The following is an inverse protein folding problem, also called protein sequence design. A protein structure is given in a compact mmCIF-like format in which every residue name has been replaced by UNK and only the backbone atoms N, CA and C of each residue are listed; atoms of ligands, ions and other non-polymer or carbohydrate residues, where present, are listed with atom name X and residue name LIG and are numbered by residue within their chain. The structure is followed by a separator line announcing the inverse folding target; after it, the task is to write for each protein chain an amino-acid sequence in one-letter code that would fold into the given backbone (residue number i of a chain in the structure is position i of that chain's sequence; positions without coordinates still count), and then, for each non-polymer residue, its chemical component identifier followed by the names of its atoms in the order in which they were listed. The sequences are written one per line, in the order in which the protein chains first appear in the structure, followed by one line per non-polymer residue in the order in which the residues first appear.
data_IF_998199745882
#
_entry.id   IF_998199745882
#
_cell.length_a   1.000
_cell.length_b   1.000
_cell.length_c   1.000
_cell.angle_alpha   90.00
_cell.angle_beta   90.00
_cell.angle_gamma   90.00
#
_symmetry.space_group_name_H-M   'P 1'
#
loop_
_entity.id
_entity.type
_entity.pdbx_description
1 polymer ?
#
# COMPACT_ATOMS: atom_id res chain seq x y z
N UNK A 1 3.68 -62.27 19.33
CA UNK A 1 4.47 -61.35 19.89
C UNK A 1 4.16 -60.23 18.56
N UNK A 2 3.59 -58.87 18.94
CA UNK A 2 3.58 -57.79 18.22
C UNK A 2 2.38 -57.59 17.06
N UNK A 3 1.55 -56.88 17.24
CA UNK A 3 1.06 -56.22 16.79
C UNK A 3 1.56 -54.96 15.56
N UNK A 4 1.11 -55.38 14.36
CA UNK A 4 1.45 -53.90 12.98
C UNK A 4 0.66 -53.22 12.78
N UNK A 5 0.30 -51.98 13.72
CA UNK A 5 -0.37 -51.08 13.90
C UNK A 5 -0.44 -50.32 12.39
N UNK A 6 -1.53 -50.28 11.48
CA UNK A 6 -1.46 -49.61 9.78
C UNK A 6 -1.84 -48.11 10.45
N UNK A 7 -1.18 -47.42 10.56
CA UNK A 7 -1.42 -45.49 10.90
C UNK A 7 -1.72 -45.42 9.51
N UNK A 8 -3.19 -44.79 8.86
CA UNK A 8 -3.52 -43.72 7.85
C UNK A 8 -2.64 -42.27 8.28
N UNK A 9 -1.82 -42.41 7.12
CA UNK A 9 -1.55 -40.64 7.36
C UNK A 9 -2.72 -40.26 6.66
N UNK A 10 -3.54 -39.34 7.16
CA UNK A 10 -4.55 -38.25 6.26
C UNK A 10 -3.98 -37.18 6.36
N UNK A 11 -3.41 -37.10 5.00
CA UNK A 11 -2.62 -35.51 5.03
C UNK A 11 -4.17 -34.31 5.10
N UNK A 12 -4.09 -34.08 6.73
CA UNK A 12 -5.03 -32.67 6.37
C UNK A 12 -3.76 -31.28 5.61
N UNK A 13 -4.41 -31.46 4.34
CA UNK A 13 -3.60 -29.98 3.98
C UNK A 13 -3.79 -29.07 4.88
N UNK A 14 -3.23 -28.67 5.70
CA UNK A 14 -3.53 -27.05 6.61
C UNK A 14 -3.53 -26.04 5.34
N UNK A 15 -4.82 -25.91 4.66
CA UNK A 15 -5.00 -24.67 4.16
C UNK A 15 -4.89 -23.55 5.48
N UNK A 16 -4.35 -22.65 5.39
CA UNK A 16 -4.24 -21.32 6.22
C UNK A 16 -4.99 -20.21 5.88
N UNK A 17 -6.14 -21.20 6.91
CA UNK A 17 -7.45 -20.30 7.02
C UNK A 17 -6.61 -18.98 8.11
N UNK A 18 -6.35 -18.31 7.23
CA UNK A 18 -6.58 -16.67 7.68
C UNK A 18 -8.04 -16.46 8.17
N UNK A 19 -8.63 -16.89 9.05
CA UNK A 19 -9.68 -17.15 9.65
C UNK A 19 -9.10 -16.18 10.55
N UNK A 20 -9.27 -14.72 10.35
CA UNK A 20 -9.45 -13.05 11.40
C UNK A 20 -10.87 -13.86 11.99
N UNK A 21 -10.53 -13.93 13.30
CA UNK A 21 -12.39 -15.07 13.76
C UNK A 21 -13.15 -13.92 14.00
N UNK A 22 -14.35 -14.51 13.19
CA UNK A 22 -15.77 -13.76 13.08
C UNK A 22 -16.12 -14.72 11.76
N UNK A 23 -16.83 -15.45 12.00
CA UNK A 23 -18.11 -16.45 11.11
C UNK A 23 -19.17 -16.06 11.02
N UNK A 24 -19.25 -14.49 11.60
CA UNK A 24 -20.72 -13.52 11.69
C UNK A 24 -20.51 -12.81 10.74
N UNK A 25 -22.02 -13.10 9.74
CA UNK A 25 -22.17 -12.16 8.79
C UNK A 25 -22.23 -10.79 9.36
N UNK A 26 -22.03 -9.60 8.69
CA UNK A 26 -22.18 -8.35 9.12
C UNK A 26 -23.82 -7.88 9.01
N UNK A 27 -24.72 -7.50 9.99
CA UNK A 27 -25.89 -7.27 9.92
C UNK A 27 -25.95 -6.10 8.44
N UNK A 28 -27.50 -5.90 8.21
CA UNK A 28 -28.34 -5.24 6.83
C UNK A 28 -27.51 -5.27 5.58
N UNK A 29 -26.68 -6.38 5.45
CA UNK A 29 -25.41 -6.30 4.41
C UNK A 29 -26.33 -6.91 3.47
N UNK A 30 -26.90 -6.53 2.14
CA UNK A 30 -27.26 -7.12 0.88
C UNK A 30 -26.52 -8.58 0.38
N UNK A 31 -27.61 -9.31 0.48
CA UNK A 31 -26.93 -10.38 -0.15
C UNK A 31 -27.59 -10.98 -1.42
N UNK A 32 -27.30 -11.91 -2.16
CA UNK A 32 -27.85 -12.78 -3.65
C UNK A 32 -28.27 -13.76 -2.48
N UNK A 33 -29.18 -14.22 -3.06
CA UNK A 33 -30.08 -15.33 -2.88
C UNK A 33 -28.95 -17.05 -2.53
N UNK A 34 -27.74 -16.73 -3.11
CA UNK A 34 -26.81 -17.72 -2.82
C UNK A 34 -26.28 -17.04 -1.57
N UNK A 35 -26.18 -16.27 -1.14
CA UNK A 35 -26.06 -15.94 0.43
C UNK A 35 -24.65 -14.98 0.21
N UNK A 36 -24.08 -14.47 -1.21
CA UNK A 36 -23.21 -13.69 -1.56
C UNK A 36 -23.44 -12.27 -0.84
N UNK A 37 -22.47 -11.52 -0.57
CA UNK A 37 -22.93 -10.19 -0.47
C UNK A 37 -23.31 -9.41 -2.24
N UNK A 38 -23.95 -8.56 -1.93
CA UNK A 38 -24.78 -8.15 -3.64
C UNK A 38 -24.13 -5.89 -3.04
N UNK A 39 -22.47 -6.28 -4.11
CA UNK A 39 -21.81 -5.18 -3.85
C UNK A 39 -22.63 -4.35 -5.04
N UNK A 40 -23.62 -4.66 -5.89
CA UNK A 40 -23.84 -3.82 -6.69
C UNK A 40 -25.56 -3.46 -5.92
N UNK A 41 -26.19 -3.54 -5.28
CA UNK A 41 -27.13 -2.75 -4.98
C UNK A 41 -27.24 -2.05 -4.39
N UNK A 42 -28.57 -1.12 -4.29
CA UNK A 42 -28.57 -0.13 -4.46
C UNK A 42 -27.63 0.94 -3.14
N UNK A 43 -27.84 2.48 -2.98
CA UNK A 43 -26.89 3.07 -2.01
C UNK A 43 -27.61 2.97 -1.15
N UNK A 44 -27.40 2.94 0.05
CA UNK A 44 -27.79 2.64 1.43
C UNK A 44 -27.87 4.50 1.80
N UNK A 45 -28.94 4.85 3.19
CA UNK A 45 -29.13 6.27 3.13
C UNK A 45 -29.29 6.15 4.36
N UNK A 46 -29.17 7.15 5.53
CA UNK A 46 -29.25 7.13 6.48
C UNK A 46 -30.53 7.85 7.02
N UNK A 47 -31.09 7.96 7.92
CA UNK A 47 -32.40 8.61 8.59
C UNK A 47 -32.75 9.66 8.27
N UNK A 48 -31.46 10.45 8.09
CA UNK A 48 -31.40 11.97 7.58
C UNK A 48 -31.80 12.35 6.03
N UNK A 49 -31.65 10.84 5.40
CA UNK A 49 -31.88 10.98 3.86
C UNK A 49 -30.54 10.74 3.21
N UNK A 50 -29.07 11.67 3.86
CA UNK A 50 -28.19 11.44 2.96
C UNK A 50 -27.86 10.33 3.20
N UNK A 51 -26.56 10.26 1.98
CA UNK A 51 -25.91 8.47 1.96
C UNK A 51 -25.14 8.25 3.15
N UNK A 52 -25.54 7.19 3.32
CA UNK A 52 -24.80 6.23 4.79
C UNK A 52 -23.85 6.02 3.77
N UNK A 53 -22.28 6.25 4.67
CA UNK A 53 -20.93 6.31 3.83
C UNK A 53 -20.75 4.88 5.05
N UNK A 54 -21.03 4.32 6.00
CA UNK A 54 -20.69 4.10 7.08
C UNK A 54 -20.66 2.38 6.43
N UNK A 55 -19.43 1.67 7.39
CA UNK A 55 -19.02 0.26 6.83
C UNK A 55 -17.40 0.38 7.14
N UNK A 56 -16.87 -1.03 6.69
CA UNK A 56 -15.21 -1.12 6.58
C UNK A 56 -15.19 -1.09 5.08
N UNK A 57 -14.53 -0.32 4.98
CA UNK A 57 -13.75 -0.06 3.52
C UNK A 57 -12.17 -0.29 3.41
N UNK A 58 -11.54 -0.93 2.26
CA UNK A 58 -10.59 -1.07 1.89
C UNK A 58 -10.42 -0.13 0.51
N UNK A 59 -9.58 0.90 -0.14
CA UNK A 59 -8.66 0.73 -1.09
C UNK A 59 -7.95 -0.25 -1.82
N UNK A 60 -8.59 -0.63 -3.08
CA UNK A 60 -8.35 -1.32 -4.20
C UNK A 60 -7.80 -1.12 -5.07
N UNK A 61 -7.90 0.51 -5.45
CA UNK A 61 -6.93 1.28 -6.93
C UNK A 61 -6.61 3.09 -6.07
N UNK A 62 -5.36 3.35 -6.52
CA UNK A 62 -5.41 4.93 -6.85
C UNK A 62 -4.92 5.33 -8.06
N UNK A 63 -5.13 6.49 -8.27
CA UNK A 63 -4.69 6.77 -10.26
C UNK A 63 -4.85 8.43 -9.91
N UNK A 64 -3.93 8.74 -10.63
CA UNK A 64 -3.98 10.45 -11.04
C UNK A 64 -2.82 11.46 -10.96
N UNK A 65 -2.59 12.79 -10.87
CA UNK A 65 -1.62 13.37 -11.27
C UNK A 65 -0.36 13.84 -10.02
N UNK A 66 -1.11 12.80 -8.33
CA UNK A 66 -0.80 12.74 -7.56
C UNK A 66 0.60 11.48 -7.80
N UNK A 67 0.63 10.93 -8.55
CA UNK A 67 1.68 10.09 -8.93
C UNK A 67 2.65 10.36 -9.84
N UNK A 68 2.61 11.38 -10.27
CA UNK A 68 3.46 11.42 -11.43
C UNK A 68 4.70 12.56 -10.71
N UNK A 69 5.89 12.19 -10.91
CA UNK A 69 7.03 12.28 -10.45
C UNK A 69 7.42 13.78 -10.92
N UNK A 70 7.09 13.88 -12.16
CA UNK A 70 7.20 15.61 -12.99
C UNK A 70 6.63 16.50 -12.24
N UNK A 71 5.74 16.48 -11.70
CA UNK A 71 5.11 17.60 -10.52
C UNK A 71 5.83 18.15 -9.02
N UNK A 72 6.72 16.97 -8.45
CA UNK A 72 7.19 16.96 -7.79
C UNK A 72 8.33 17.49 -7.71
N UNK A 73 8.23 18.64 -6.23
CA UNK A 73 9.88 19.38 -5.92
C UNK A 73 10.98 18.98 -5.76
N UNK A 74 12.11 19.13 -6.10
CA UNK A 74 13.57 18.62 -6.01
C UNK A 74 13.72 18.04 -4.90
N UNK A 75 13.50 19.01 -3.70
CA UNK A 75 13.97 18.90 -2.11
C UNK A 75 13.23 17.64 -2.01
N UNK A 76 12.23 17.35 -2.52
CA UNK A 76 11.16 16.13 -1.95
C UNK A 76 11.48 14.61 -2.82
N UNK A 77 11.94 15.09 -4.19
CA UNK A 77 12.34 14.00 -4.50
C UNK A 77 13.72 13.01 -4.23
N UNK A 78 14.34 14.12 -3.45
CA UNK A 78 15.99 14.01 -3.11
C UNK A 78 15.75 13.25 -1.56
N UNK A 79 14.28 13.51 -0.93
CA UNK A 79 13.60 12.87 0.26
C UNK A 79 13.60 11.72 -0.05
N UNK A 80 12.53 11.73 -1.07
CA UNK A 80 12.46 10.28 -1.01
C UNK A 80 13.31 9.23 -1.65
N UNK A 81 14.39 9.79 -2.32
CA UNK A 81 15.23 9.23 -3.17
C UNK A 81 16.56 8.19 -1.51
N UNK A 82 16.67 9.39 -0.75
CA UNK A 82 17.13 9.15 0.50
C UNK A 82 16.30 8.14 1.44
N UNK A 83 15.02 8.04 1.80
CA UNK A 83 14.10 7.08 1.82
C UNK A 83 14.20 5.25 1.44
N UNK A 84 14.43 5.96 -0.22
CA UNK A 84 14.48 4.37 -0.83
C UNK A 84 16.21 3.91 -0.54
N UNK A 85 16.95 4.67 -0.21
CA UNK A 85 18.53 4.49 -0.24
C UNK A 85 18.37 3.70 1.00
N UNK A 86 17.88 3.82 2.42
CA UNK A 86 17.85 3.18 3.51
C UNK A 86 16.40 2.58 3.87
N UNK A 87 15.73 1.92 2.59
CA UNK A 87 15.20 1.24 2.58
C UNK A 87 13.90 1.55 3.65
N UNK A 88 13.51 2.63 3.50
CA UNK A 88 11.95 2.99 3.94
C UNK A 88 12.12 2.99 5.81
N UNK A 89 13.89 2.92 6.62
CA UNK A 89 13.48 2.63 7.67
C UNK A 89 13.47 3.91 8.79
N UNK A 90 13.16 5.08 8.01
CA UNK A 90 12.51 6.51 8.94
C UNK A 90 11.55 6.33 8.81
N UNK A 91 10.31 5.32 7.86
CA UNK A 91 8.95 5.36 7.93
C UNK A 91 8.19 5.56 9.46
N UNK A 92 7.23 6.85 9.60
CA UNK A 92 6.58 6.93 10.74
C UNK A 92 5.86 5.51 11.20
N UNK A 93 5.23 4.72 10.23
CA UNK A 93 4.66 3.46 10.72
C UNK A 93 5.51 2.51 11.73
N UNK A 94 6.66 2.40 11.51
CA UNK A 94 7.85 1.37 11.61
C UNK A 94 7.91 2.15 13.65
N UNK A 95 8.16 3.03 13.95
CA UNK A 95 8.26 3.64 14.79
C UNK A 95 7.00 3.66 15.65
N UNK A 96 6.11 3.17 15.09
CA UNK A 96 4.32 3.05 15.95
C UNK A 96 3.58 4.57 15.92
N UNK A 97 4.22 5.50 15.29
CA UNK A 97 3.42 6.83 15.05
C UNK A 97 2.51 6.68 13.75
N UNK A 98 1.29 8.30 14.20
CA UNK A 98 0.25 7.96 12.85
C UNK A 98 0.87 8.12 11.45
N UNK A 99 0.21 7.71 10.75
CA UNK A 99 0.78 7.52 9.28
C UNK A 99 0.32 8.69 8.41
N UNK A 100 -0.61 9.36 9.15
CA UNK A 100 -1.42 10.58 8.71
C UNK A 100 -2.24 10.90 7.64
N UNK A 101 -1.66 11.61 6.53
CA UNK A 101 -2.39 12.00 5.08
C UNK A 101 -2.19 10.40 4.29
N UNK A 102 -1.04 9.87 4.13
CA UNK A 102 -0.68 8.72 3.69
C UNK A 102 -2.27 7.69 3.89
N UNK A 103 -2.75 8.13 4.74
CA UNK A 103 -3.72 6.83 4.53
C UNK A 103 -4.66 6.94 3.37
N UNK A 104 -4.58 7.79 2.53
CA UNK A 104 -5.74 8.02 1.25
C UNK A 104 -4.99 7.29 0.58
N UNK A 105 -3.50 8.24 -0.29
CA UNK A 105 -3.39 7.01 -1.32
C UNK A 105 -2.76 6.41 -1.38
N UNK A 106 -2.05 5.89 0.22
CA UNK A 106 -0.95 4.97 0.26
C UNK A 106 -0.95 3.32 0.14
N UNK A 107 -2.88 3.29 -0.18
CA UNK A 107 -3.74 1.96 -0.34
C UNK A 107 -3.57 1.02 0.51
N UNK A 108 -4.06 -0.45 0.06
CA UNK A 108 -4.48 -1.46 1.20
C UNK A 108 -3.35 -1.89 2.34
N UNK A 109 -1.47 -1.25 2.13
CA UNK A 109 -1.09 -2.06 3.04
C UNK A 109 -0.44 -1.11 3.87
N UNK A 110 -0.41 0.24 3.16
CA UNK A 110 -0.24 1.92 4.46
C UNK A 110 -1.38 2.22 4.47
N UNK A 111 -2.62 2.43 3.85
CA UNK A 111 -3.70 2.95 4.90
C UNK A 111 -4.82 2.24 5.03
N UNK A 112 -4.66 0.73 5.01
CA UNK A 112 -5.27 -0.43 5.42
C UNK A 112 -6.81 -0.19 5.11
N UNK A 113 -7.44 -1.45 6.08
CA UNK A 113 -8.62 -0.69 6.07
C UNK A 113 -8.87 0.04 7.06
N UNK A 114 -10.60 0.73 6.60
CA UNK A 114 -10.67 2.17 7.63
C UNK A 114 -12.50 1.67 7.76
N UNK A 115 -12.96 2.16 9.06
CA UNK A 115 -14.27 2.10 9.42
C UNK A 115 -14.45 3.55 9.64
N UNK A 116 -15.60 3.47 8.73
CA UNK A 116 -16.61 5.00 8.71
C UNK A 116 -17.45 4.87 9.68
N UNK A 117 -17.70 5.48 10.83
CA UNK A 117 -19.39 5.54 11.69
C UNK A 117 -19.52 6.97 11.50
N UNK A 118 -21.06 7.28 10.86
CA UNK A 118 -21.48 7.97 10.82
C UNK A 118 -22.78 8.58 11.49
N UNK A 119 -22.55 9.47 11.92
CA UNK A 119 -23.16 10.03 12.50
C UNK A 119 -23.74 11.96 11.94
N UNK A 120 -24.98 12.38 12.17
CA UNK A 120 -25.83 13.34 11.46
C UNK A 120 -24.79 14.78 11.68
N UNK A 121 -23.99 14.66 12.53
CA UNK A 121 -22.62 15.68 13.01
C UNK A 121 -21.47 15.70 12.51
N UNK A 122 -21.04 14.11 12.58
CA UNK A 122 -19.44 13.80 11.75
C UNK A 122 -19.43 12.75 11.26
N UNK A 123 -18.44 12.20 10.29
CA UNK A 123 -18.22 11.20 10.15
C UNK A 123 -16.70 10.83 10.84
N UNK A 124 -16.90 9.61 11.56
CA UNK A 124 -15.53 9.00 12.76
C UNK A 124 -14.93 7.87 11.57
N UNK A 125 -13.62 8.30 11.17
CA UNK A 125 -12.91 7.19 10.38
C UNK A 125 -12.20 6.46 11.57
N UNK A 126 -12.05 5.57 11.79
CA UNK A 126 -11.32 4.55 12.42
C UNK A 126 -9.90 4.16 11.03
N UNK A 127 -8.58 3.76 12.09
CA UNK A 127 -8.01 3.52 10.80
C UNK A 127 -7.03 2.20 11.37
N UNK A 128 -6.76 1.95 10.09
CA UNK A 128 -5.37 0.63 11.08
C UNK A 128 -4.62 0.70 11.69
N UNK A 129 -4.24 1.88 11.33
CA UNK A 129 -2.55 2.35 12.55
C UNK A 129 -3.30 2.65 13.74
N UNK A 130 -4.04 2.62 14.40
CA UNK A 130 -5.21 2.72 15.68
C UNK A 130 -5.27 3.79 15.52
N UNK A 131 -4.85 5.51 14.94
CA UNK A 131 -5.04 6.52 14.74
C UNK A 131 -6.85 6.69 14.30
N UNK A 132 -7.47 7.57 14.68
CA UNK A 132 -8.90 8.21 14.23
C UNK A 132 -8.63 9.95 13.11
N UNK A 133 -9.79 9.69 13.06
CA UNK A 133 -9.95 11.43 12.30
C UNK A 133 -11.44 11.57 12.36
N UNK A 134 -11.39 12.17 12.93
CA UNK A 134 -13.25 12.74 12.69
C UNK A 134 -13.06 14.09 11.45
N UNK A 135 -14.32 14.36 10.79
CA UNK A 135 -14.67 14.83 9.84
C UNK A 135 -16.05 15.85 10.73
N UNK A 136 -15.85 16.78 11.06
CA UNK A 136 -17.12 17.53 11.41
C UNK A 136 -18.30 18.18 10.55
N UNK A 137 -19.43 17.23 10.42
CA UNK A 137 -20.43 18.03 9.14
C UNK A 137 -21.27 18.80 9.84
N UNK A 138 -21.22 19.23 10.50
CA UNK A 138 -22.11 20.22 11.61
C UNK A 138 -22.08 21.70 11.73
N UNK A 139 -21.61 22.29 10.08
CA UNK A 139 -21.97 23.41 9.23
C UNK A 139 -21.05 23.95 9.92
N UNK A 140 -19.76 23.92 10.71
CA UNK A 140 -18.44 24.75 11.10
C UNK A 140 -17.40 24.80 9.80
N UNK A 141 -17.28 26.05 9.88
CA UNK A 141 -16.22 26.28 9.29
C UNK A 141 -14.87 25.98 9.06
N UNK A 142 -13.47 25.78 8.03
CA UNK A 142 -12.19 25.21 8.28
C UNK A 142 -11.67 26.04 8.92
N UNK A 143 -10.40 26.28 10.04
CA UNK A 143 -9.60 26.87 10.29
C UNK A 143 -8.85 27.45 9.38
N UNK A 144 -8.76 28.62 9.20
CA UNK A 144 -7.32 28.76 8.27
C UNK A 144 -6.25 28.84 8.98
N UNK A 145 -6.03 29.12 9.79
CA UNK A 145 -4.67 29.42 10.22
C UNK A 145 -4.62 28.37 11.73
N UNK A 146 -4.23 27.19 11.66
CA UNK A 146 -4.46 25.90 12.34
C UNK A 146 -3.13 26.40 13.65
N UNK A 147 -3.52 26.53 14.87
CA UNK A 147 -2.68 26.70 15.41
C UNK A 147 -1.40 25.77 15.99
N UNK A 148 -2.13 24.65 16.37
CA UNK A 148 -1.08 23.12 16.71
C UNK A 148 -1.14 22.47 15.26
N UNK A 149 -0.03 22.39 14.49
CA UNK A 149 0.17 20.98 13.66
C UNK A 149 -0.24 19.89 14.50
N UNK A 150 -0.59 19.16 13.79
CA UNK A 150 -1.20 17.72 14.10
C UNK A 150 -1.00 16.33 13.24
N UNK A 151 -0.80 15.06 13.61
CA UNK A 151 -0.78 14.29 12.63
C UNK A 151 -1.64 13.83 11.75
N UNK A 152 -3.00 13.86 11.85
CA UNK A 152 -4.45 13.85 11.31
C UNK A 152 -4.83 15.04 10.56
N UNK A 153 -4.55 16.42 11.03
CA UNK A 153 -5.04 17.36 10.81
C UNK A 153 -6.47 17.69 11.20
N UNK A 154 -6.95 18.84 10.86
CA UNK A 154 -8.53 19.25 11.22
C UNK A 154 -9.41 19.07 10.42
N UNK A 155 -10.52 18.54 9.84
CA UNK A 155 -11.37 18.00 8.91
C UNK A 155 -12.90 18.58 9.20
N UNK A 156 -13.60 19.63 8.36
CA UNK A 156 -14.96 19.60 8.09
C UNK A 156 -15.07 19.17 6.92
N UNK A 157 -16.35 19.17 6.49
CA UNK A 157 -17.47 18.69 5.49
C UNK A 157 -18.79 18.69 5.62
N UNK A 158 -18.97 19.12 4.35
CA UNK A 158 -20.45 19.33 4.21
C UNK A 158 -21.48 18.51 2.57
N UNK A 159 -22.09 18.53 2.61
CA UNK A 159 -22.71 17.64 1.75
C UNK A 159 -23.32 18.39 0.23
N UNK A 160 -23.14 18.01 -0.70
CA UNK A 160 -23.30 18.72 -2.10
C UNK A 160 -24.02 17.48 -2.86
N UNK A 161 -25.42 17.45 -2.98
CA UNK A 161 -26.25 16.32 -2.78
C UNK A 161 -25.89 15.36 -2.11
N UNK A 162 -25.56 13.97 -2.75
CA UNK A 162 -25.40 12.77 -2.70
C UNK A 162 -23.46 12.99 -2.22
N UNK A 163 -23.10 13.46 -2.78
CA UNK A 163 -21.85 13.64 -1.99
C UNK A 163 -20.82 14.06 -1.33
N UNK A 164 -20.07 13.72 -0.25
CA UNK A 164 -19.95 14.37 1.01
C UNK A 164 -18.63 14.98 0.54
N UNK A 165 -18.24 16.01 0.66
CA UNK A 165 -16.95 17.24 0.47
C UNK A 165 -16.61 17.76 1.98
N UNK A 166 -15.09 17.43 1.78
CA UNK A 166 -14.29 17.38 3.17
C UNK A 166 -13.06 18.17 2.75
N UNK A 167 -12.79 19.21 3.36
CA UNK A 167 -11.68 19.95 3.38
C UNK A 167 -10.49 19.63 4.52
N UNK A 168 -9.54 20.05 4.61
CA UNK A 168 -8.76 19.70 5.90
C UNK A 168 -7.08 20.13 5.73
N UNK A 169 -6.80 20.23 6.67
CA UNK A 169 -5.64 21.17 7.11
C UNK A 169 -4.70 21.01 8.40
N UNK A 170 -3.62 22.01 9.08
CA UNK A 170 -2.98 21.52 9.84
C UNK A 170 -2.55 20.52 10.12
N UNK A 171 -1.86 19.56 9.34
CA UNK A 171 -0.93 18.67 9.32
C UNK A 171 0.66 19.24 9.65
N UNK A 172 1.52 18.65 10.36
CA UNK A 172 2.34 18.32 10.73
C UNK A 172 3.41 17.73 10.04
N UNK A 173 4.19 18.38 9.04
CA UNK A 173 5.24 17.88 8.60
C UNK A 173 6.54 16.50 8.77
N UNK A 174 5.91 15.59 9.73
CA UNK A 174 6.56 14.26 10.55
C UNK A 174 6.21 12.96 9.88
N UNK A 175 5.17 13.09 8.73
CA UNK A 175 4.49 11.92 7.96
C UNK A 175 4.60 12.77 6.20
N UNK A 176 4.19 11.24 5.85
CA UNK A 176 4.61 11.05 4.73
C UNK A 176 3.14 10.80 3.26
N UNK A 177 2.96 11.87 2.53
CA UNK A 177 1.47 11.33 1.39
C UNK A 177 1.53 9.94 1.22
N UNK A 178 2.58 9.10 0.76
CA UNK A 178 2.51 7.72 0.62
C UNK A 178 3.72 7.34 0.59
N UNK A 179 3.72 5.64 0.37
CA UNK A 179 4.60 4.40 0.59
C UNK A 179 6.09 4.57 0.11
N UNK A 180 6.03 5.38 -0.79
CA UNK A 180 7.15 5.98 -1.26
C UNK A 180 7.89 7.12 -0.67
N UNK A 181 8.10 7.38 0.51
CA UNK A 181 8.57 8.20 0.78
C UNK A 181 7.89 9.98 0.87
N UNK A 182 7.07 10.27 0.03
CA UNK A 182 6.66 11.84 -0.44
C UNK A 182 6.45 12.49 0.87
N UNK A 183 7.37 13.41 1.45
CA UNK A 183 7.10 14.55 2.30
C UNK A 183 6.29 15.15 1.94
N UNK A 184 5.84 16.11 2.71
CA UNK A 184 5.01 17.15 2.78
C UNK A 184 5.19 18.10 3.88
N UNK A 185 5.04 19.77 3.62
CA UNK A 185 5.08 20.39 4.44
C UNK A 185 3.79 21.26 5.20
N UNK A 186 3.61 21.94 6.25
CA UNK A 186 2.51 22.17 6.63
C UNK A 186 1.53 23.12 6.74
N UNK A 187 2.25 23.53 4.88
CA UNK A 187 0.90 24.23 3.75
C UNK A 187 -0.07 23.00 3.21
N UNK A 188 0.21 21.83 3.81
CA UNK A 188 -0.47 21.09 3.22
C UNK A 188 -2.38 21.26 3.50
N UNK A 189 -2.82 21.64 2.28
CA UNK A 189 -4.48 21.56 2.17
C UNK A 189 -4.68 20.35 1.42
N UNK A 190 -5.82 19.69 1.95
CA UNK A 190 -6.46 18.29 1.51
C UNK A 190 -8.01 18.53 0.95
N UNK A 191 -8.58 18.82 -0.27
CA UNK A 191 -10.06 18.61 -0.30
C UNK A 191 -10.30 17.17 -0.98
N UNK A 192 -11.76 16.58 -0.69
CA UNK A 192 -11.84 15.44 -0.53
C UNK A 192 -13.43 15.53 -0.96
N UNK A 193 -13.99 14.33 -1.94
CA UNK A 193 -15.11 14.42 -2.23
C UNK A 193 -15.45 12.94 -2.18
N UNK A 194 -16.16 12.34 -1.34
CA UNK A 194 -16.72 11.03 -1.35
C UNK A 194 -17.69 10.98 -2.18
N UNK A 195 -17.86 9.81 -2.98
CA UNK A 195 -19.49 9.46 -3.46
C UNK A 195 -19.40 7.98 -3.67
N UNK A 196 -20.46 7.37 -3.21
CA UNK A 196 -20.57 6.19 -2.86
C UNK A 196 -21.65 5.60 -3.81
N UNK A 197 -21.15 4.73 -5.06
CA UNK A 197 -21.70 4.69 -6.58
C UNK A 197 -22.73 3.64 -5.90
N UNK A 198 -22.63 2.74 -5.25
CA UNK A 198 -23.06 1.51 -5.01
C UNK A 198 -23.27 0.80 -3.63
N UNK A 199 -23.79 -0.41 -2.79
CA UNK A 199 -23.89 -0.82 -2.27
C UNK A 199 -21.77 -1.05 -1.74
N UNK A 200 -21.34 -1.31 -2.45
CA UNK A 200 -20.07 -1.90 -2.85
C UNK A 200 -18.75 -1.18 -2.64
N UNK A 201 -19.30 -0.16 -3.16
CA UNK A 201 -18.22 0.50 -3.76
C UNK A 201 -18.37 2.27 -3.53
N UNK A 202 -17.47 2.86 -3.25
CA UNK A 202 -17.09 4.16 -3.01
C UNK A 202 -16.01 4.71 -3.85
N UNK A 203 -15.62 5.83 -4.27
CA UNK A 203 -15.00 6.79 -4.86
C UNK A 203 -14.61 7.90 -4.25
N UNK A 204 -14.04 7.67 -4.01
CA UNK A 204 -12.71 9.29 -3.04
C UNK A 204 -11.72 10.23 -4.07
N UNK A 205 -12.04 10.93 -4.64
CA UNK A 205 -11.58 11.64 -5.27
C UNK A 205 -10.52 12.82 -4.43
N UNK A 206 -9.31 13.22 -4.55
CA UNK A 206 -8.39 13.71 -3.39
C UNK A 206 -7.71 15.28 -3.93
N UNK A 207 -7.79 16.39 -3.91
CA UNK A 207 -6.77 17.38 -4.24
C UNK A 207 -5.61 17.62 -3.12
N UNK A 208 -4.21 17.68 -3.48
CA UNK A 208 -3.45 17.82 -2.77
C UNK A 208 -2.40 19.38 -3.39
N UNK A 209 -3.28 20.29 -2.05
CA UNK A 209 -2.12 21.51 -2.25
C UNK A 209 -1.52 21.71 -1.49
N UNK A 210 -0.17 21.83 -2.01
CA UNK A 210 1.32 22.02 -1.04
C UNK A 210 2.19 22.43 -2.25
N UNK A 211 2.43 23.78 -1.82
CA UNK A 211 3.40 24.12 -2.75
C UNK A 211 4.77 24.03 -2.29
N UNK A 212 4.89 24.07 -1.08
CA UNK A 212 6.50 23.17 -0.77
C UNK A 212 6.44 22.06 -1.50
N UNK A 213 5.93 21.63 -1.24
CA UNK A 213 6.00 19.69 -2.09
C UNK A 213 5.77 19.74 -3.73
N UNK A 214 4.90 20.56 -4.09
CA UNK A 214 4.43 20.53 -5.14
C UNK A 214 4.62 21.59 -6.21
N UNK A 215 5.06 21.24 -7.51
CA UNK A 215 4.62 22.69 -8.91
C UNK A 215 3.45 23.28 -8.65
N UNK A 216 2.57 22.43 -8.62
CA UNK A 216 0.70 23.03 -8.70
C UNK A 216 0.59 21.54 -7.80
N UNK A 217 -1.10 22.13 -7.61
CA UNK A 217 -2.06 21.11 -7.42
C UNK A 217 -1.88 19.93 -7.45
N UNK A 218 -2.09 19.14 -7.03
CA UNK A 218 -1.98 17.48 -7.88
C UNK A 218 -3.27 16.53 -7.57
N UNK A 219 -3.80 15.51 -8.14
CA UNK A 219 -4.97 14.55 -7.53
C UNK A 219 -5.05 13.70 -7.56
N UNK A 220 -5.57 13.03 -6.71
CA UNK A 220 -5.80 11.18 -7.02
C UNK A 220 -7.27 10.51 -6.73
N UNK A 221 -7.80 9.85 -7.73
CA UNK A 221 -9.16 8.93 -7.41
C UNK A 221 -8.45 8.17 -6.66
N UNK A 222 -9.50 7.24 -5.97
CA UNK A 222 -9.11 6.21 -5.17
C UNK A 222 -10.86 5.53 -5.23
N UNK A 223 -10.50 4.59 -5.70
CA UNK A 223 -11.78 3.20 -5.45
C UNK A 223 -11.29 2.45 -4.08
N UNK A 224 -12.59 2.47 -2.94
CA UNK A 224 -12.97 1.70 -2.27
C UNK A 224 -13.44 0.72 -2.34
N UNK A 225 -13.55 -0.84 -1.72
CA UNK A 225 -14.21 -1.34 -1.86
C UNK A 225 -14.82 -1.87 -0.32
N UNK A 226 -16.75 -2.16 -0.13
CA UNK A 226 -17.13 -2.40 1.32
C UNK A 226 -16.32 -3.88 1.56
N UNK A 227 -15.99 -4.10 3.01
CA UNK A 227 -15.45 -5.26 3.34
C UNK A 227 -16.38 -5.84 4.49
N UNK A 228 -17.36 -6.71 4.10
CA UNK A 228 -18.23 -7.33 4.59
C UNK A 228 -17.71 -8.81 5.45
N UNK A 229 -18.22 -8.89 6.47
CA UNK A 229 -17.74 -10.53 7.12
C UNK A 229 -16.78 -10.18 8.02
N UNK A 230 -16.02 -9.15 7.89
CA UNK A 230 -14.67 -8.81 9.05
C UNK A 230 -14.45 -7.54 9.89
N UNK A 231 -13.85 -7.53 10.22
CA UNK A 231 -13.50 -6.89 11.44
C UNK A 231 -12.68 -5.89 11.33
N UNK A 232 -12.24 -4.58 11.25
CA UNK A 232 -11.04 -4.02 12.05
C UNK A 232 -10.31 -4.19 13.31
N UNK A 233 -9.65 -4.60 12.81
CA UNK A 233 -8.91 -5.29 14.62
C UNK A 233 -7.68 -4.91 14.88
N UNK A 234 -7.44 -4.25 15.56
CA UNK A 234 -6.53 -4.04 16.28
C UNK A 234 -4.91 -4.52 16.02
N UNK A 235 -3.42 -3.73 15.47
CA UNK A 235 -2.80 -3.54 15.41
C UNK A 235 -1.56 -3.05 15.92
N UNK A 236 -0.90 -3.51 16.96
CA UNK A 236 0.10 -3.37 17.98
C UNK A 236 1.46 -3.43 16.76
N UNK A 237 1.53 -2.80 16.23
CA UNK A 237 3.41 -2.29 15.45
C UNK A 237 4.04 -2.60 16.60
N UNK A 238 4.21 -2.48 18.23
CA UNK A 238 5.24 -2.73 18.89
C UNK A 238 5.35 -4.35 19.47
N UNK A 239 4.24 -4.74 19.34
CA UNK A 239 4.00 -6.51 19.62
C UNK A 239 5.48 -7.37 19.11
N UNK A 240 6.15 -7.23 18.70
CA UNK A 240 7.25 -8.09 18.27
C UNK A 240 8.30 -6.43 18.69
N UNK A 241 9.08 -7.18 20.09
CA UNK A 241 9.88 -5.85 20.47
C UNK A 241 11.53 -6.27 19.90
N UNK A 242 11.41 -7.30 19.21
CA UNK A 242 12.59 -7.52 18.42
C UNK A 242 12.32 -7.29 16.70
N UNK A 243 11.01 -6.65 16.05
CA UNK A 243 10.71 -6.47 15.08
C UNK A 243 11.98 -5.32 14.25
N UNK A 244 12.16 -4.63 14.89
CA UNK A 244 13.17 -3.44 14.73
C UNK A 244 14.63 -4.04 14.49
N UNK A 245 14.94 -4.20 15.26
CA UNK A 245 16.29 -5.28 15.34
C UNK A 245 16.78 -6.17 14.26
N UNK A 246 16.20 -6.61 13.60
CA UNK A 246 16.16 -7.14 11.97
C UNK A 246 15.82 -6.78 10.76
N UNK A 247 15.67 -5.16 10.85
CA UNK A 247 16.05 -4.09 10.04
C UNK A 247 17.25 -3.71 9.79
N UNK A 248 18.37 -4.37 9.09
CA UNK A 248 19.63 -3.93 8.47
C UNK A 248 19.53 -3.94 7.64
N UNK A 249 20.56 -3.29 7.11
CA UNK A 249 21.33 -3.11 5.52
C UNK A 249 20.64 -1.35 5.23
N UNK A 250 21.55 -0.77 4.56
CA UNK A 250 21.29 0.25 3.31
C UNK A 250 21.93 -0.29 2.15
N UNK A 251 21.58 0.57 1.06
CA UNK A 251 21.79 0.37 -0.30
C UNK A 251 23.66 1.05 -0.28
N UNK A 252 24.18 1.48 0.55
CA UNK A 252 25.30 1.95 0.67
C UNK A 252 26.19 0.85 1.68
N UNK A 253 25.48 -0.06 2.25
CA UNK A 253 26.07 -1.10 3.22
C UNK A 253 26.12 -2.12 2.33
N UNK A 254 25.02 -2.43 1.41
CA UNK A 254 24.74 -3.53 0.16
C UNK A 254 26.09 -3.61 -0.63
N UNK A 255 26.54 -2.19 -0.83
CA UNK A 255 27.35 -1.77 -2.24
C UNK A 255 29.03 -2.00 -1.56
N UNK A 256 28.69 -2.00 0.02
CA UNK A 256 30.45 -2.14 0.35
C UNK A 256 30.52 -3.70 0.35
N UNK A 257 29.19 -4.91 0.48
CA UNK A 257 29.65 -6.08 0.11
C UNK A 257 29.42 -6.27 -1.29
N UNK A 258 29.38 -5.75 -2.24
CA UNK A 258 29.42 -6.17 -3.75
C UNK A 258 30.41 -7.56 -4.27
N UNK A 259 29.66 -8.39 -4.84
CA UNK A 259 30.20 -9.15 -5.20
C UNK A 259 30.64 -8.90 -6.82
N UNK A 260 31.53 -8.20 -7.21
CA UNK A 260 31.70 -8.13 -8.58
C UNK A 260 31.38 -9.11 -9.61
N UNK A 261 30.43 -9.01 -9.95
CA UNK A 261 29.76 -10.14 -11.24
C UNK A 261 30.52 -9.76 -12.41
N UNK A 262 31.20 -10.60 -13.74
CA UNK A 262 31.52 -10.30 -14.85
C UNK A 262 30.58 -10.08 -15.64
N UNK A 263 30.73 -9.17 -16.54
CA UNK A 263 29.77 -8.68 -17.48
C UNK A 263 28.86 -9.67 -18.35
N UNK A 264 29.99 -10.73 -18.41
CA UNK A 264 29.38 -11.90 -19.44
C UNK A 264 28.10 -12.70 -18.42
N UNK A 265 28.41 -12.99 -17.38
CA UNK A 265 27.33 -13.45 -16.19
C UNK A 265 26.51 -12.91 -16.08
N UNK A 266 26.19 -11.50 -16.19
CA UNK A 266 25.46 -10.53 -16.14
C UNK A 266 24.21 -10.60 -17.19
N UNK A 267 24.92 -10.67 -18.62
CA UNK A 267 24.03 -11.25 -19.53
C UNK A 267 23.11 -12.40 -19.94
N UNK A 268 23.55 -13.26 -19.18
CA UNK A 268 22.72 -14.43 -19.15
C UNK A 268 21.58 -14.47 -17.94
N UNK A 269 21.54 -13.48 -17.15
CA UNK A 269 20.49 -12.66 -16.31
C UNK A 269 19.63 -11.82 -16.86
N UNK A 270 20.18 -11.22 -18.43
CA UNK A 270 19.14 -10.29 -19.24
C UNK A 270 18.09 -11.10 -19.65
N UNK A 271 16.30 -10.55 -19.64
CA UNK A 271 15.65 -11.25 -20.22
C UNK A 271 14.19 -10.49 -19.41
N UNK A 272 13.19 -11.36 -19.62
CA UNK A 272 11.62 -11.00 -19.28
C UNK A 272 11.46 -12.03 -18.67
N UNK A 273 11.01 -11.93 -17.28
CA UNK A 273 10.41 -13.42 -16.71
C UNK A 273 8.91 -12.83 -16.02
N UNK A 274 7.96 -13.69 -15.93
CA UNK A 274 7.08 -13.97 -15.36
C UNK A 274 6.48 -14.52 -14.42
N UNK A 275 5.87 -14.31 -13.67
CA UNK A 275 4.95 -14.78 -12.68
C UNK A 275 4.08 -14.57 -11.96
N UNK A 276 3.35 -15.14 -11.03
CA UNK A 276 2.29 -15.11 -9.61
C UNK A 276 2.45 -14.49 -8.84
N UNK A 277 2.29 -13.06 -8.42
CA UNK A 277 2.50 -12.99 -6.76
C UNK A 277 1.22 -12.11 -6.09
N UNK A 278 0.68 -12.49 -5.65
CA UNK A 278 -0.63 -11.96 -4.98
C UNK A 278 -1.67 -12.41 -6.20
N UNK A 279 -1.77 -13.31 -6.75
CA UNK A 279 -2.95 -13.05 -7.38
C UNK A 279 -2.91 -12.25 -9.06
N UNK A 280 -1.42 -11.49 -8.80
CA UNK A 280 -0.94 -10.52 -10.56
C UNK A 280 -0.58 -11.12 -10.63
N UNK A 281 -0.35 -11.02 -12.64
CA UNK A 281 0.76 -11.46 -13.25
C UNK A 281 1.47 -10.28 -12.96
N UNK A 282 3.08 -10.56 -12.44
CA UNK A 282 4.01 -9.83 -12.46
C UNK A 282 4.98 -9.84 -13.74
N UNK A 283 5.05 -9.05 -14.56
CA UNK A 283 6.58 -9.15 -15.49
C UNK A 283 7.92 -8.23 -15.06
N UNK A 284 9.00 -8.42 -15.40
CA UNK A 284 10.30 -8.25 -14.85
C UNK A 284 11.43 -8.34 -16.01
N UNK A 285 11.53 -7.71 -16.13
CA UNK A 285 12.59 -7.70 -17.58
C UNK A 285 14.05 -6.77 -16.71
N UNK A 286 14.86 -8.00 -16.69
CA UNK A 286 16.28 -7.13 -16.28
C UNK A 286 17.20 -7.46 -17.79
N UNK A 287 18.18 -6.21 -17.47
CA UNK A 287 18.92 -5.69 -18.43
C UNK A 287 19.83 -4.95 -17.91
N UNK A 288 21.60 -5.10 -18.45
CA UNK A 288 22.36 -4.55 -18.33
C UNK A 288 22.59 -2.84 -18.38
N UNK A 289 23.17 -2.07 -17.45
CA UNK A 289 23.02 -0.90 -17.87
C UNK A 289 24.32 -0.57 -16.88
N UNK A 290 25.50 0.59 -17.39
CA UNK A 290 26.74 0.92 -17.55
C UNK A 290 27.38 -0.34 -16.49
N UNK A 291 27.40 -1.55 -16.75
CA UNK A 291 28.00 -2.48 -16.47
C UNK A 291 26.79 -2.91 -14.89
N UNK A 292 25.85 -2.40 -14.25
CA UNK A 292 25.22 -3.31 -13.52
C UNK A 292 23.83 -3.95 -14.17
N UNK A 293 23.37 -4.32 -13.26
CA UNK A 293 21.98 -4.98 -13.36
C UNK A 293 20.47 -4.43 -13.20
N UNK A 294 20.05 -4.15 -13.70
CA UNK A 294 18.63 -3.31 -13.09
C UNK A 294 17.37 -4.40 -13.97
N UNK A 295 16.75 -3.53 -12.62
CA UNK A 295 15.41 -4.53 -12.94
C UNK A 295 14.26 -3.35 -13.39
N UNK A 296 13.46 -3.77 -14.41
CA UNK A 296 12.28 -3.00 -14.66
C UNK A 296 10.51 -4.10 -13.75
N UNK A 297 10.08 -3.40 -13.22
CA UNK A 297 8.55 -4.52 -13.12
C UNK A 297 8.14 -3.80 -13.22
N UNK A 298 6.84 -4.67 -13.76
CA UNK A 298 5.53 -4.60 -14.43
C UNK A 298 4.31 -5.08 -13.84
N UNK A 299 3.23 -4.68 -13.17
CA UNK A 299 3.07 -3.42 -12.07
C UNK A 299 4.23 -3.69 -11.44
N UNK A 300 5.03 -1.82 -11.47
CA UNK A 300 5.67 -1.70 -9.97
C UNK A 300 5.64 -2.29 -8.52
N UNK A 301 6.64 -2.38 -7.91
CA UNK A 301 5.85 -3.18 -6.70
C UNK A 301 5.39 -2.33 -5.71
N UNK A 302 4.57 -2.49 -5.67
CA UNK A 302 3.53 -1.82 -4.62
C UNK A 302 2.45 -2.59 -3.71
N UNK A 303 2.35 -2.20 -2.40
CA UNK A 303 1.75 -3.22 -1.79
C UNK A 303 0.14 -2.60 -1.64
N UNK A 304 0.14 -1.95 -2.57
CA UNK A 304 -1.03 -0.60 -2.55
C UNK A 304 -2.24 -0.87 -3.30
N UNK A 305 -2.10 -2.04 -4.37
CA UNK A 305 -2.79 -2.30 -4.94
C UNK A 305 -2.64 -0.90 -6.50
N UNK A 306 -3.45 -1.35 -7.63
CA UNK A 306 -3.95 -0.55 -8.49
C UNK A 306 -2.91 0.12 -9.36
N UNK A 307 -1.49 -0.23 -9.40
CA UNK A 307 -0.74 -0.02 -10.41
C UNK A 307 -0.60 -0.57 -11.63
N UNK A 308 -0.79 0.00 -12.77
CA UNK A 308 -0.76 -0.35 -13.87
C UNK A 308 0.89 0.04 -14.69
N UNK A 309 1.64 0.74 -13.92
CA UNK A 309 2.64 1.32 -14.41
C UNK A 309 3.91 0.53 -14.31
N UNK A 310 5.07 0.41 -15.06
CA UNK A 310 6.04 0.23 -14.34
C UNK A 310 7.37 1.22 -13.57
N UNK A 311 7.59 0.03 -13.08
CA UNK A 311 9.14 1.36 -11.89
C UNK A 311 10.63 0.52 -12.15
N UNK A 312 11.21 1.15 -12.30
CA UNK A 312 12.90 0.84 -12.39
C UNK A 312 13.31 0.78 -11.24
N UNK A 313 14.20 -0.48 -11.23
CA UNK A 313 14.80 -0.29 -9.47
C UNK A 313 16.59 -0.73 -9.80
N UNK A 314 17.45 -0.22 -9.24
CA UNK A 314 18.70 -0.91 -9.15
C UNK A 314 18.80 -2.04 -8.50
N UNK A 315 20.01 -3.25 -9.19
CA UNK A 315 20.20 -4.01 -8.08
C UNK A 315 21.31 -4.10 -7.72
N UNK A 316 21.77 -4.83 -6.60
CA UNK A 316 22.72 -4.77 -5.99
C UNK A 316 23.21 -6.17 -5.82
N UNK A 317 24.34 -7.04 -5.91
CA UNK A 317 24.84 -8.04 -6.10
C UNK A 317 25.68 -8.73 -4.74
N UNK A 318 24.88 -9.33 -4.34
CA UNK A 318 24.93 -10.01 -2.76
C UNK A 318 26.45 -10.96 -3.08
N UNK A 319 26.17 -11.86 -4.00
CA UNK A 319 26.49 -13.42 -4.88
C UNK A 319 26.58 -13.62 -6.14
N UNK A 320 27.08 -14.50 -6.53
CA UNK A 320 27.27 -14.46 -8.10
C UNK A 320 25.50 -14.98 -8.89
N UNK A 321 24.75 -14.95 -8.15
CA UNK A 321 23.25 -14.72 -8.48
C UNK A 321 21.86 -14.72 -7.71
N UNK A 322 22.49 -13.94 -6.75
CA UNK A 322 21.86 -13.27 -6.00
C UNK A 322 22.12 -11.68 -5.43
N UNK A 323 20.56 -11.12 -5.67
CA UNK A 323 20.78 -9.67 -6.11
C UNK A 323 19.52 -8.64 -4.81
N UNK A 324 20.04 -7.59 -4.16
CA UNK A 324 18.83 -7.14 -3.61
C UNK A 324 18.73 -5.78 -4.48
N UNK A 325 17.49 -5.39 -4.42
CA UNK A 325 16.64 -4.39 -5.18
C UNK A 325 16.52 -3.38 -4.18
N UNK A 326 16.63 -1.83 -4.88
CA UNK A 326 16.25 -0.78 -3.99
C UNK A 326 14.66 -0.71 -3.84
N UNK A 327 14.05 -1.38 -3.83
CA UNK A 327 12.57 -2.17 -3.89
C UNK A 327 12.32 -2.69 -2.81
N UNK A 328 13.35 -2.83 -2.03
CA UNK A 328 13.25 -3.80 -0.90
C UNK A 328 13.19 -5.48 -0.86
N UNK A 329 13.48 -5.88 -1.85
CA UNK A 329 13.13 -7.43 -2.27
C UNK A 329 14.49 -7.94 -3.12
N UNK A 330 14.83 -9.28 -2.06
CA UNK A 330 15.94 -10.14 -3.49
C UNK A 330 15.27 -10.80 -4.27
N UNK A 331 16.41 -10.66 -5.00
CA UNK A 331 16.37 -11.52 -7.03
C UNK A 331 17.16 -12.70 -6.22
N UNK A 332 16.72 -14.05 -6.72
CA UNK A 332 17.76 -14.83 -6.88
C UNK A 332 17.73 -15.89 -8.04
N UNK A 333 18.09 -15.87 -9.35
CA UNK A 333 18.71 -16.14 -10.77
C UNK A 333 18.84 -17.86 -10.16
N UNK A 334 17.81 -18.89 -11.27
CA UNK A 334 18.01 -20.00 -11.51
C UNK A 334 18.68 -20.11 -12.65
N UNK A 335 19.56 -20.75 -13.19
CA UNK A 335 20.39 -21.55 -14.58
C UNK A 335 20.45 -22.53 -15.02
N UNK A 336 20.40 -22.78 -16.09
CA UNK A 336 20.61 -24.57 -16.61
C UNK A 336 21.72 -24.78 -16.73
N UNK A 337 22.53 -25.90 -17.41
CA UNK A 337 24.01 -26.44 -17.43
C UNK A 337 24.18 -25.28 -18.75
N UNK A 338 24.19 -24.31 -19.15
CA UNK A 338 24.51 -23.27 -20.32
C UNK A 338 25.05 -21.92 -19.43
N UNK A 339 24.91 -22.03 -18.12
CA UNK A 339 24.85 -20.84 -17.27
C UNK A 339 23.14 -19.68 -17.27
N UNK A 340 22.71 -20.26 -18.18
CA UNK A 340 21.62 -19.03 -18.96
C UNK A 340 20.34 -19.15 -17.96
N UNK A 341 19.98 -18.21 -17.63
CA UNK A 341 18.79 -17.82 -16.37
C UNK A 341 17.14 -18.48 -16.99
N UNK A 342 17.05 -19.42 -16.31
CA UNK A 342 16.05 -19.65 -16.87
C UNK A 342 14.60 -19.40 -15.94
N UNK A 343 14.92 -18.81 -14.53
CA UNK A 343 13.86 -18.68 -13.81
C UNK A 343 14.42 -17.94 -12.75
N UNK A 344 13.71 -16.97 -12.06
CA UNK A 344 14.03 -16.58 -11.03
C UNK A 344 13.02 -15.77 -9.95
N UNK A 345 13.73 -16.21 -8.86
CA UNK A 345 12.88 -16.15 -7.40
C UNK A 345 13.13 -14.78 -7.09
N UNK A 346 11.39 -13.95 -6.50
CA UNK A 346 11.54 -12.80 -5.94
C UNK A 346 11.11 -13.11 -4.80
N UNK A 347 12.35 -12.50 -3.46
CA UNK A 347 12.18 -12.98 -2.33
C UNK A 347 11.47 -12.13 -1.49
N UNK A 348 10.41 -12.47 -1.10
CA UNK A 348 10.14 -12.01 -0.09
C UNK A 348 10.36 -12.41 1.71
N UNK A 349 9.51 -11.18 2.18
CA UNK A 349 9.67 -11.89 3.83
C UNK A 349 8.57 -13.31 4.04
N UNK A 350 7.59 -12.82 3.12
CA UNK A 350 6.75 -14.70 3.43
C UNK A 350 7.40 -15.99 2.24
N UNK A 351 8.33 -15.53 2.08
CA UNK A 351 9.16 -16.49 0.89
C UNK A 351 8.98 -16.68 -0.16
N UNK A 352 9.98 -17.37 -1.59
CA UNK A 352 10.23 -17.27 -2.81
C UNK A 352 9.14 -16.92 -3.45
N UNK A 353 9.11 -16.29 -4.61
CA UNK A 353 8.12 -16.49 -5.45
C UNK A 353 8.55 -16.53 -6.93
N UNK A 354 8.53 -17.89 -7.89
CA UNK A 354 9.10 -18.22 -9.01
C UNK A 354 8.73 -17.23 -9.81
N UNK A 355 9.33 -16.69 -11.04
CA UNK A 355 9.17 -16.09 -12.42
C UNK A 355 9.88 -16.43 -13.11
N UNK A 356 8.91 -17.39 -14.13
CA UNK A 356 9.71 -18.24 -15.10
C UNK A 356 10.30 -16.87 -16.42
N UNK A 357 11.25 -17.29 -16.80
CA UNK A 357 12.27 -16.60 -18.13
C UNK A 357 10.77 -16.97 -19.29
N UNK A 358 10.07 -15.60 -20.24
CA UNK A 358 9.03 -15.97 -21.49
C UNK A 358 9.69 -15.36 -22.54
N UNK A 359 10.99 -15.48 -22.97
CA UNK A 359 12.01 -14.54 -24.13
C UNK A 359 12.55 -15.86 -24.70
#
# INVERSE_FOLDING_TARGET
MKKLTVFLLALSSAGTLCAQWFGMPTPGVPRTDDGRVDMTAAVPRGADGKVDLSGLWVPVDARGSFFEAANIQDWARDAMAAAESDFYRNDPRFACLPSGPSTLPAGASVGGMRRFVQHPDMLAELRYDMSYRQIFTDGRELEEEPLLPTWGGYSVGHWEGDTLVVDSNGYNDLTWLSREGLPHTEQLLISERYTRNDFGHLTLEVEYQDPGTFIRPVQATIDLEFRADTELLEIICNESATGQQHYSGSLEEAQEQVVEIPAATLENYVGTYQGIWLGNMITTEFLVEDGELVLIRSPRYSDTGGNTGSARYTLVALSQNAFDCSCGLGFVFHTDDSGKATEVDEVHVSGSWPFVRVD
#
